data_IF_228162247585
#
_entry.id   IF_228162247585
#
_cell.length_a   1.000
_cell.length_b   1.000
_cell.length_c   1.000
_cell.angle_alpha   90.00
_cell.angle_beta   90.00
_cell.angle_gamma   90.00
#
_symmetry.space_group_name_H-M   'P 1'
#
loop_
_entity.id
_entity.type
_entity.pdbx_description
1 polymer ?
#
# COMPACT_ATOMS: atom_id res chain seq x y z
N UNK A 1 3.31 -0.28 11.48
CA UNK A 1 3.74 -0.94 10.60
C UNK A 1 4.46 -0.65 9.60
N UNK A 2 5.35 -1.78 8.95
CA UNK A 2 5.94 -0.92 7.99
C UNK A 2 5.58 -1.68 6.67
N UNK A 3 5.72 -1.29 5.78
CA UNK A 3 5.52 -1.74 4.14
C UNK A 3 6.70 -1.18 3.42
N UNK A 4 7.18 -1.85 2.68
CA UNK A 4 8.52 -1.83 1.98
C UNK A 4 8.14 -2.76 0.99
N UNK A 5 8.54 -1.89 -0.59
CA UNK A 5 8.16 -2.77 -2.12
C UNK A 5 9.73 -3.10 -2.18
N UNK A 6 9.62 -3.87 -2.99
CA UNK A 6 10.77 -4.75 -3.30
C UNK A 6 11.20 -4.58 -5.26
N UNK A 7 11.55 -3.40 -5.55
CA UNK A 7 12.02 -3.26 -6.81
C UNK A 7 12.40 -4.49 -7.81
N UNK A 8 13.18 -5.20 -7.20
CA UNK A 8 13.70 -6.60 -7.70
C UNK A 8 12.70 -7.18 -8.84
N UNK A 9 11.22 -7.53 -8.04
CA UNK A 9 10.11 -8.40 -7.69
C UNK A 9 9.47 -7.43 -8.34
N UNK A 10 9.01 -7.95 -9.91
CA UNK A 10 8.72 -7.40 -10.81
C UNK A 10 8.59 -5.26 -10.87
N UNK A 11 9.87 -5.04 -10.84
CA UNK A 11 9.82 -3.59 -10.69
C UNK A 11 8.77 -2.97 -9.75
N UNK A 12 9.11 -3.92 -8.82
CA UNK A 12 7.77 -3.24 -7.86
C UNK A 12 6.76 -2.89 -8.20
N UNK A 13 6.09 -3.37 -8.77
CA UNK A 13 4.56 -2.98 -9.44
C UNK A 13 3.38 -3.66 -9.05
N UNK A 14 2.44 -2.54 -8.68
CA UNK A 14 1.78 -2.31 -7.67
C UNK A 14 0.08 -3.38 -8.40
N UNK A 15 0.05 -4.82 -7.70
CA UNK A 15 -0.71 -5.79 -8.48
C UNK A 15 -1.97 -6.17 -7.25
N UNK A 16 -2.67 -6.95 -7.63
CA UNK A 16 -3.69 -7.44 -6.27
C UNK A 16 -3.19 -7.68 -5.34
N UNK A 17 -1.86 -8.64 -5.11
CA UNK A 17 -1.24 -8.77 -4.11
C UNK A 17 -0.77 -7.46 -3.17
N UNK A 18 -0.14 -6.98 -3.87
CA UNK A 18 0.61 -5.79 -3.12
C UNK A 18 -0.19 -4.79 -2.49
N UNK A 19 -1.50 -4.76 -3.49
CA UNK A 19 -2.99 -3.60 -2.62
C UNK A 19 -3.16 -4.52 -1.69
N UNK A 20 -3.67 -5.80 -1.65
CA UNK A 20 -4.07 -6.64 -0.59
C UNK A 20 -3.26 -6.27 0.88
N UNK A 21 -1.60 -6.43 0.80
CA UNK A 21 -0.88 -6.46 1.87
C UNK A 21 -0.82 -5.05 2.36
N UNK A 22 -0.81 -4.16 1.89
CA UNK A 22 -1.04 -2.55 2.13
C UNK A 22 -2.07 -2.83 2.70
N UNK A 23 -3.32 -2.56 2.24
CA UNK A 23 -4.60 -3.02 3.18
C UNK A 23 -4.97 -3.74 4.48
N UNK A 24 -4.12 -4.53 4.82
CA UNK A 24 -3.78 -5.85 5.45
C UNK A 24 -3.19 -5.08 6.52
N UNK A 25 -1.94 -3.99 5.80
CA UNK A 25 -0.98 -3.37 6.79
C UNK A 25 -1.63 -2.37 7.49
N UNK A 26 -2.69 -1.42 6.87
CA UNK A 26 -3.70 -0.18 7.27
C UNK A 26 -4.42 -0.83 7.70
N UNK A 27 -4.94 -2.49 8.04
CA UNK A 27 -6.15 -2.65 8.89
C UNK A 27 -5.18 -3.17 10.11
N UNK A 28 -4.03 -3.41 10.01
CA UNK A 28 -2.89 -3.57 11.70
C UNK A 28 -2.67 -3.04 11.94
N UNK A 29 -2.44 -1.95 11.56
CA UNK A 29 -2.18 -0.40 11.79
C UNK A 29 -3.00 0.76 12.89
N UNK A 30 -4.35 0.21 12.64
CA UNK A 30 -5.04 0.37 13.12
C UNK A 30 -6.00 -0.08 14.35
N UNK A 31 -5.86 -1.59 14.46
CA UNK A 31 -6.35 -2.36 15.28
C UNK A 31 -5.25 -2.04 16.19
N UNK A 32 -3.84 -2.06 16.41
CA UNK A 32 -2.31 -1.77 17.31
C UNK A 32 -2.70 -0.53 17.27
N UNK A 33 -2.97 0.49 16.77
CA UNK A 33 -3.04 1.92 17.48
C UNK A 33 -1.51 2.59 17.03
N UNK A 34 -0.94 2.21 16.05
CA UNK A 34 0.43 1.91 15.44
C UNK A 34 0.24 3.55 14.33
N UNK A 35 1.56 3.65 13.84
CA UNK A 35 1.89 4.76 12.63
C UNK A 35 2.18 3.39 11.76
N UNK A 36 2.06 4.24 10.33
CA UNK A 36 1.94 3.11 8.98
C UNK A 36 3.40 4.04 8.47
N UNK A 37 4.11 3.76 8.19
CA UNK A 37 5.34 3.84 6.89
C UNK A 37 5.48 2.58 5.72
N UNK A 38 5.36 3.73 4.86
CA UNK A 38 5.05 2.98 3.67
C UNK A 38 6.55 3.47 2.47
N UNK A 39 7.52 2.43 2.28
CA UNK A 39 8.92 2.52 1.59
C UNK A 39 8.29 2.19 0.11
N UNK A 40 8.53 3.21 -0.70
CA UNK A 40 7.70 3.08 -2.26
C UNK A 40 8.72 3.30 -3.12
N UNK A 41 8.75 2.04 -3.83
CA UNK A 41 9.46 1.60 -5.15
C UNK A 41 8.68 1.14 -6.10
N UNK A 42 8.60 1.73 -6.64
CA UNK A 42 7.44 1.15 -8.46
C UNK A 42 7.89 1.48 -9.60
N UNK A 43 8.01 0.51 -10.18
CA UNK A 43 8.10 1.26 -11.96
C UNK A 43 6.56 1.66 -12.49
N UNK A 44 5.19 1.13 -11.10
CA UNK A 44 4.01 1.27 -12.01
C UNK A 44 2.99 -0.04 -11.40
N UNK A 45 1.43 0.25 -12.16
CA UNK A 45 0.51 -0.95 -11.65
C UNK A 45 1.00 -2.00 -12.86
N UNK A 46 0.78 -3.42 -12.10
CA UNK A 46 1.25 -4.28 -12.66
C UNK A 46 0.52 -5.04 -13.93
N UNK A 47 0.97 -4.48 -15.36
CA UNK A 47 0.28 -4.54 -16.68
C UNK A 47 -0.51 -5.99 -16.93
N UNK A 48 0.05 -6.82 -15.96
CA UNK A 48 -0.43 -8.56 -16.76
C UNK A 48 -1.60 -8.45 -15.75
N UNK A 49 -1.74 -7.88 -14.65
CA UNK A 49 -2.95 -7.75 -14.00
C UNK A 49 -3.85 -7.24 -14.86
N UNK A 50 -3.70 -5.85 -15.70
CA UNK A 50 -4.71 -5.42 -16.15
C UNK A 50 -5.67 -4.14 -15.43
N UNK A 51 -6.73 -4.29 -15.26
CA UNK A 51 -7.97 -3.39 -14.54
C UNK A 51 -7.43 -3.95 -13.39
N UNK A 52 -7.16 -5.00 -12.99
CA UNK A 52 -7.00 -5.23 -11.22
C UNK A 52 -6.03 -4.61 -10.29
N UNK A 53 -4.96 -3.94 -11.15
CA UNK A 53 -3.95 -3.54 -11.20
C UNK A 53 -4.40 -1.96 -10.74
N UNK A 54 -5.13 -1.36 -11.95
CA UNK A 54 -5.66 0.04 -11.80
C UNK A 54 -6.44 -0.10 -10.35
N UNK A 55 -7.06 -1.42 -9.82
CA UNK A 55 -8.13 -0.99 -9.16
C UNK A 55 -7.61 -0.57 -7.76
N UNK A 56 -6.49 -1.07 -7.63
CA UNK A 56 -5.46 -1.38 -6.37
C UNK A 56 -4.66 0.24 -5.80
N UNK A 57 -4.92 1.20 -6.79
CA UNK A 57 -5.00 2.61 -6.35
C UNK A 57 -6.11 3.28 -5.76
N UNK A 58 -7.14 2.84 -5.93
CA UNK A 58 -8.37 3.25 -5.27
C UNK A 58 -8.79 2.05 -3.78
N UNK A 59 -8.40 0.82 -3.60
CA UNK A 59 -8.40 -0.10 -2.68
C UNK A 59 -7.62 0.92 -1.87
N UNK A 60 -6.11 1.01 -1.72
CA UNK A 60 -5.21 1.31 -1.04
C UNK A 60 -5.39 2.64 -0.47
N UNK A 61 -5.80 3.96 -1.48
CA UNK A 61 -6.35 5.03 -1.03
C UNK A 61 -7.26 4.79 -0.03
N UNK A 62 -9.26 4.18 -0.03
CA UNK A 62 -9.68 4.22 0.77
C UNK A 62 -9.17 3.67 2.29
N UNK A 63 -8.46 2.43 2.00
CA UNK A 63 -7.79 1.91 3.32
C UNK A 63 -6.92 3.38 3.82
N UNK A 64 -6.17 3.95 2.86
CA UNK A 64 -5.54 4.67 4.50
C UNK A 64 -6.65 6.22 4.55
N UNK A 65 -7.74 6.34 4.15
CA UNK A 65 -8.49 7.37 4.71
C UNK A 65 -9.23 6.39 5.74
N UNK A 66 -9.53 5.39 6.49
CA UNK A 66 -9.48 5.15 7.28
C UNK A 66 -8.98 4.87 8.32
N UNK A 67 -7.54 4.80 7.90
CA UNK A 67 -6.22 5.33 8.79
C UNK A 67 -5.97 6.86 9.25
N UNK A 68 -6.54 7.70 8.19
CA UNK A 68 -6.50 8.79 8.37
C UNK A 68 -7.31 8.97 9.42
N UNK A 69 -9.06 8.75 8.98
CA UNK A 69 -9.65 9.28 10.37
C UNK A 69 -9.68 8.44 11.85
N UNK A 70 -8.84 7.58 11.92
CA UNK A 70 -8.51 7.27 13.39
C UNK A 70 -7.42 8.05 13.69
N UNK A 71 -6.74 9.12 12.89
CA UNK A 71 -5.85 9.92 13.46
C UNK A 71 -4.44 9.41 13.59
N UNK A 72 -4.38 8.11 12.86
CA UNK A 72 -3.01 7.55 13.25
C UNK A 72 -1.70 7.90 11.93
N UNK A 73 -0.69 8.57 12.32
CA UNK A 73 0.02 8.84 11.17
C UNK A 73 0.39 7.89 10.02
N UNK A 74 0.57 8.53 8.96
CA UNK A 74 1.08 7.95 7.75
C UNK A 74 2.58 8.30 7.50
N UNK A 75 3.14 7.91 7.04
CA UNK A 75 4.39 8.42 6.39
C UNK A 75 4.77 7.40 5.49
N UNK A 76 5.21 8.47 4.04
CA UNK A 76 5.71 7.56 2.64
C UNK A 76 7.01 8.18 2.29
N UNK A 77 7.92 7.14 2.08
CA UNK A 77 9.10 7.73 1.78
C UNK A 77 9.26 7.01 0.24
N UNK A 78 9.99 7.79 -0.77
CA UNK A 78 9.93 7.39 -1.78
C UNK A 78 11.38 7.16 -2.18
N UNK A 79 11.34 6.02 -2.84
CA UNK A 79 12.94 5.65 -3.93
C UNK A 79 13.05 5.51 -4.53
#
# INVERSE_FOLDING_TARGET
>A
QLVVFDFSFMGGSLGSVEGEKIVRAVQRAITSKTPLVIVSASGGARMQESTYSLMQMSKTSAALKLLSKEKLPYISILT
#
